data_IF_929480392361
#
_entry.id   IF_929480392361
#
_cell.length_a   1.000
_cell.length_b   1.000
_cell.length_c   1.000
_cell.angle_alpha   90.00
_cell.angle_beta   90.00
_cell.angle_gamma   90.00
#
_symmetry.space_group_name_H-M   'P 1'
#
loop_
_entity.id
_entity.type
_entity.pdbx_description
1 polymer ?
#
# COMPACT_ATOMS: atom_id res chain seq x y z
N UNK A 1 2.93 -37.79 -17.29
CA UNK A 1 2.64 -36.24 -17.18
C UNK A 1 1.35 -36.46 -16.00
N UNK A 2 2.01 -35.89 -14.60
CA UNK A 2 0.90 -35.90 -13.58
C UNK A 2 0.02 -35.27 -13.84
N UNK A 3 -1.36 -35.50 -12.83
CA UNK A 3 -2.54 -34.54 -12.32
C UNK A 3 -2.21 -34.00 -11.10
N UNK A 4 -1.01 -34.69 -10.62
CA UNK A 4 -0.85 -34.34 -9.36
C UNK A 4 -0.06 -32.60 -9.04
N UNK A 5 -0.08 -31.95 -10.60
CA UNK A 5 0.50 -30.39 -9.61
C UNK A 5 -0.81 -29.40 -9.92
N UNK A 6 -1.94 -30.11 -10.14
CA UNK A 6 -2.86 -28.67 -10.21
C UNK A 6 -3.61 -28.52 -8.70
N UNK A 7 -3.71 -29.32 -8.09
CA UNK A 7 -4.61 -29.25 -6.65
C UNK A 7 -3.44 -28.34 -6.39
N UNK A 8 -2.23 -28.14 -6.05
CA UNK A 8 -1.37 -27.24 -5.20
C UNK A 8 -1.14 -25.79 -5.86
N UNK A 9 -1.37 -25.43 -6.67
CA UNK A 9 -1.80 -24.32 -7.88
C UNK A 9 -3.14 -23.38 -7.29
N UNK A 10 -4.15 -24.32 -7.69
CA UNK A 10 -5.51 -23.51 -6.90
C UNK A 10 -5.13 -23.07 -5.91
N UNK A 11 -4.46 -23.58 -4.73
CA UNK A 11 -4.52 -23.14 -3.39
C UNK A 11 -3.88 -22.28 -3.15
N UNK A 12 -2.96 -21.97 -3.93
CA UNK A 12 -1.94 -20.45 -3.85
C UNK A 12 -2.46 -19.34 -4.70
N UNK A 13 -3.34 -19.95 -6.08
CA UNK A 13 -3.73 -18.78 -6.45
C UNK A 13 -4.93 -17.96 -5.67
N UNK A 14 -5.91 -18.86 -5.02
CA UNK A 14 -6.73 -18.25 -4.10
C UNK A 14 -6.27 -17.94 -2.55
N UNK A 15 -4.98 -17.81 -2.30
CA UNK A 15 -4.32 -16.92 -0.92
C UNK A 15 -3.60 -15.96 -1.85
N UNK A 16 -3.38 -16.09 -2.96
CA UNK A 16 -2.23 -14.98 -3.61
C UNK A 16 -4.08 -13.66 -3.66
N UNK A 17 -5.20 -13.91 -4.79
CA UNK A 17 -6.20 -13.25 -4.54
C UNK A 17 -6.63 -12.79 -3.52
N UNK A 18 -6.63 -13.71 -1.94
CA UNK A 18 -7.01 -12.73 -1.19
C UNK A 18 -5.69 -11.56 -0.85
N UNK A 19 -5.00 -12.00 -0.84
CA UNK A 19 -3.61 -10.57 -0.64
C UNK A 19 -3.86 -9.61 -1.48
N UNK A 20 -3.86 -10.07 -2.58
CA UNK A 20 -4.57 -8.78 -4.12
C UNK A 20 -5.56 -7.87 -3.48
N UNK A 21 -6.51 -9.03 -2.96
CA UNK A 21 -7.73 -8.55 -2.64
C UNK A 21 -7.22 -7.07 -1.34
N UNK A 22 -7.15 -7.77 -0.56
CA UNK A 22 -6.82 -6.88 0.91
C UNK A 22 -5.85 -5.44 0.83
N UNK A 23 -4.73 -5.65 -0.23
CA UNK A 23 -4.24 -4.62 -1.38
C UNK A 23 -4.83 -3.52 -1.48
N UNK A 24 -5.79 -4.17 -2.77
CA UNK A 24 -6.54 -3.64 -3.50
C UNK A 24 -7.75 -2.39 -1.87
N UNK A 25 -8.36 -2.88 -1.60
CA UNK A 25 -9.11 -2.41 -0.45
C UNK A 25 -8.34 -1.56 0.69
N UNK A 26 -7.10 -1.83 0.75
CA UNK A 26 -6.46 -0.68 1.64
C UNK A 26 -5.69 0.52 1.30
N UNK A 27 -5.80 0.65 -0.22
CA UNK A 27 -5.65 1.21 -1.29
C UNK A 27 -6.89 2.30 -1.89
N UNK A 28 -8.08 1.80 -2.18
CA UNK A 28 -8.93 2.16 -2.68
C UNK A 28 -9.51 3.01 -1.60
N UNK A 29 -10.14 1.93 -0.23
CA UNK A 29 -11.23 2.17 0.59
C UNK A 29 -12.59 1.56 0.52
N UNK A 30 -12.44 1.28 -0.22
CA UNK A 30 -13.58 0.39 -0.61
C UNK A 30 -13.69 -0.89 -1.58
N UNK A 31 -14.47 -1.70 -0.23
CA UNK A 31 -14.69 -2.90 -0.87
C UNK A 31 -15.40 -3.52 -2.26
N UNK A 32 -16.05 -3.16 -2.86
CA UNK A 32 -17.04 -3.05 -3.80
C UNK A 32 -15.46 -2.77 -5.18
N UNK A 33 -15.01 -1.73 -5.14
CA UNK A 33 -13.89 -1.24 -6.27
C UNK A 33 -12.64 -2.24 -5.72
N UNK A 34 -12.64 -2.63 -5.05
CA UNK A 34 -11.04 -3.17 -4.36
C UNK A 34 -11.44 -4.84 -5.38
N UNK A 35 -12.54 -5.42 -4.92
CA UNK A 35 -12.92 -6.62 -5.74
C UNK A 35 -12.97 -6.72 -7.32
N UNK A 36 -13.81 -5.36 -8.13
CA UNK A 36 -13.21 -5.44 -9.23
C UNK A 36 -12.12 -4.90 -9.91
N UNK A 37 -11.21 -4.54 -9.05
CA UNK A 37 -9.95 -4.13 -8.99
C UNK A 37 -9.11 -5.47 -9.39
N UNK A 38 -9.36 -6.57 -8.15
CA UNK A 38 -8.57 -7.69 -8.40
C UNK A 38 -9.02 -8.68 -9.55
N UNK A 39 -10.45 -9.08 -10.06
CA UNK A 39 -10.84 -9.21 -10.83
C UNK A 39 -10.69 -8.67 -12.03
N UNK A 40 -10.15 -7.66 -12.65
CA UNK A 40 -10.15 -6.87 -13.92
C UNK A 40 -8.12 -7.56 -13.72
N UNK A 41 -7.58 -7.57 -12.76
CA UNK A 41 -5.98 -7.42 -12.72
C UNK A 41 -5.73 -9.18 -13.11
N UNK A 42 -6.79 -9.90 -12.49
CA UNK A 42 -6.74 -11.46 -12.98
C UNK A 42 -6.38 -11.89 -14.26
N UNK A 43 -7.57 -10.91 -14.77
CA UNK A 43 -8.21 -10.67 -16.34
C UNK A 43 -7.51 -10.61 -17.08
N UNK A 44 -5.89 -9.57 -16.87
CA UNK A 44 -5.21 -8.37 -17.69
C UNK A 44 -4.09 -9.34 -17.45
N UNK A 45 -3.46 -9.42 -16.49
CA UNK A 45 -2.33 -10.19 -16.06
C UNK A 45 -2.04 -11.44 -16.94
N UNK A 46 -1.24 -11.51 -18.19
CA UNK A 46 -0.66 -12.67 -18.92
C UNK A 46 0.16 -12.71 -18.30
N UNK A 47 -0.54 -14.31 -17.38
CA UNK A 47 0.99 -14.95 -16.62
C UNK A 47 1.59 -16.09 -17.82
N UNK A 48 3.29 -15.47 -17.83
CA UNK A 48 3.51 -16.89 -18.60
C UNK A 48 3.55 -18.13 -17.86
N UNK A 49 2.67 -19.17 -17.97
CA UNK A 49 2.65 -20.69 -17.24
C UNK A 49 3.71 -21.36 -16.79
N UNK A 50 5.10 -20.76 -17.69
CA UNK A 50 6.42 -21.00 -17.40
C UNK A 50 7.25 -20.50 -16.34
N UNK A 51 6.73 -19.03 -16.20
CA UNK A 51 7.70 -18.59 -15.23
C UNK A 51 7.39 -18.51 -14.20
N UNK A 52 8.33 -18.71 -13.26
CA UNK A 52 8.24 -18.81 -11.40
C UNK A 52 7.25 -18.04 -11.07
N UNK A 53 6.70 -18.86 -10.18
CA UNK A 53 5.36 -18.40 -9.23
C UNK A 53 5.60 -17.14 -8.67
N UNK A 54 6.96 -16.56 -7.90
CA UNK A 54 7.28 -15.37 -7.20
C UNK A 54 7.00 -13.94 -8.45
N UNK A 55 7.39 -14.40 -9.44
CA UNK A 55 7.86 -13.12 -10.61
C UNK A 55 5.89 -12.94 -11.27
N UNK A 56 4.89 -14.14 -11.34
CA UNK A 56 3.77 -13.65 -11.55
C UNK A 56 3.31 -13.25 -10.96
N UNK A 57 2.99 -13.45 -9.60
CA UNK A 57 2.68 -12.69 -8.23
C UNK A 57 3.23 -11.19 -8.65
N UNK A 58 4.37 -10.87 -8.49
CA UNK A 58 5.16 -9.71 -8.13
C UNK A 58 4.77 -9.13 -10.05
N UNK A 59 4.52 -9.47 -10.52
CA UNK A 59 3.93 -8.67 -11.81
C UNK A 59 2.11 -8.58 -11.80
N UNK A 60 1.91 -9.16 -11.26
CA UNK A 60 0.48 -8.95 -10.93
C UNK A 60 0.11 -7.78 -9.18
N UNK A 61 0.76 -7.99 -8.62
CA UNK A 61 0.87 -6.95 -7.39
C UNK A 61 1.55 -5.39 -8.41
N UNK A 62 2.17 -5.41 -8.98
CA UNK A 62 2.72 -4.42 -10.02
C UNK A 62 1.47 -3.44 -10.84
N UNK A 63 0.64 -4.31 -11.33
CA UNK A 63 -0.34 -4.23 -12.35
C UNK A 63 -1.66 -3.46 -11.56
N UNK A 64 -1.90 -4.42 -10.27
CA UNK A 64 -2.79 -3.79 -9.37
C UNK A 64 -2.90 -2.63 -8.61
N UNK A 65 -1.02 -2.46 -8.41
CA UNK A 65 -1.12 -0.97 -7.77
C UNK A 65 -1.10 -0.32 -8.50
N UNK A 66 -0.50 -0.19 -10.02
CA UNK A 66 -0.60 1.08 -11.00
C UNK A 66 -2.14 1.17 -11.30
N UNK A 67 -3.04 0.46 -11.53
CA UNK A 67 -4.05 0.38 -11.66
C UNK A 67 -4.96 1.12 -10.78
N UNK A 68 -5.10 0.90 -9.39
CA UNK A 68 -5.32 1.54 -8.45
C UNK A 68 -4.97 2.93 -8.28
N UNK A 69 -3.92 3.24 -8.51
CA UNK A 69 -3.48 4.69 -8.45
C UNK A 69 -3.95 5.47 -9.38
N UNK A 70 -4.18 4.92 -10.43
CA UNK A 70 -4.92 5.40 -12.03
C UNK A 70 -6.12 5.64 -11.60
N UNK A 71 -7.16 4.69 -10.99
CA UNK A 71 -8.41 4.81 -10.97
C UNK A 71 -8.51 5.82 -9.54
N UNK A 72 -7.68 5.93 -8.48
CA UNK A 72 -7.47 7.11 -7.52
C UNK A 72 -7.68 8.68 -8.14
N UNK A 73 -6.59 8.75 -8.92
CA UNK A 73 -5.89 9.78 -9.83
C UNK A 73 -7.39 10.21 -10.92
N UNK A 74 -8.28 9.49 -10.85
CA UNK A 74 -9.05 9.99 -11.78
C UNK A 74 -10.86 9.75 -11.01
N UNK A 75 -10.53 9.36 -9.87
CA UNK A 75 -11.10 10.24 -8.65
C UNK A 75 -11.11 11.42 -8.37
N UNK A 76 -10.01 11.67 -7.74
CA UNK A 76 -8.95 12.82 -7.47
C UNK A 76 -8.18 13.74 -8.49
N UNK A 77 -8.48 14.18 -9.85
CA UNK A 77 -7.63 15.06 -10.49
C UNK A 77 -6.84 15.75 -9.83
N UNK A 78 -5.51 14.99 -10.22
CA UNK A 78 -3.89 15.97 -9.67
C UNK A 78 -3.60 15.66 -8.26
N UNK A 79 -4.22 14.81 -7.66
CA UNK A 79 -3.59 14.15 -6.22
C UNK A 79 -2.37 13.23 -6.18
N UNK A 80 -1.79 12.87 -7.41
CA UNK A 80 -0.86 12.00 -7.67
C UNK A 80 -0.18 13.38 -8.39
N UNK A 81 -0.13 14.40 -8.82
CA UNK A 81 1.10 15.32 -8.93
C UNK A 81 1.84 15.46 -7.80
N UNK A 82 3.76 15.00 -8.60
CA UNK A 82 4.84 14.72 -8.11
C UNK A 82 4.73 16.24 -7.16
N UNK A 83 5.34 16.93 -6.02
CA UNK A 83 5.33 18.05 -5.16
C UNK A 83 6.76 18.60 -5.67
N UNK A 84 6.84 19.66 -6.21
CA UNK A 84 7.46 20.63 -6.78
C UNK A 84 8.45 21.32 -5.86
N UNK A 85 8.04 21.23 -4.85
CA UNK A 85 9.46 21.69 -3.39
C UNK A 85 8.60 20.25 -2.43
N UNK A 86 9.30 20.19 -1.83
CA UNK A 86 9.34 19.25 -0.18
C UNK A 86 9.39 20.09 0.84
N UNK A 87 8.15 20.30 1.35
CA UNK A 87 8.47 21.40 2.35
C UNK A 87 9.63 20.45 3.57
N UNK A 88 10.57 21.62 3.83
CA UNK A 88 11.48 21.19 4.58
C UNK A 88 11.17 20.19 5.97
N UNK A 89 12.46 19.52 6.10
CA UNK A 89 12.76 18.47 7.13
C UNK A 89 11.56 18.22 8.03
N UNK A 90 10.35 17.54 8.17
CA UNK A 90 9.40 17.65 9.27
C UNK A 90 10.09 17.21 10.33
N UNK A 91 10.71 17.74 11.54
CA UNK A 91 11.28 16.58 12.62
C UNK A 91 10.43 15.93 13.14
N UNK A 92 9.48 14.59 12.77
CA UNK A 92 9.02 13.96 13.50
C UNK A 92 9.06 12.71 13.10
N UNK A 93 10.45 12.14 13.53
CA UNK A 93 10.21 10.35 13.57
C UNK A 93 11.36 10.17 11.89
N UNK A 94 12.83 10.36 12.15
CA UNK A 94 13.86 9.26 11.19
C UNK A 94 13.64 8.24 11.22
N UNK A 95 13.88 7.48 9.83
CA UNK A 95 13.85 6.18 9.89
C UNK A 95 14.67 5.29 10.87
N UNK A 96 15.82 6.08 11.27
CA UNK A 96 16.40 6.15 12.55
C UNK A 96 15.98 5.41 13.60
N UNK A 97 15.05 6.28 14.08
CA UNK A 97 14.07 6.70 14.96
C UNK A 97 13.57 5.39 15.25
N UNK A 98 12.59 5.31 13.99
CA UNK A 98 11.63 3.85 14.45
C UNK A 98 11.79 2.12 14.33
N UNK A 99 13.93 2.14 13.75
CA UNK A 99 14.64 1.31 14.03
C UNK A 99 15.42 1.30 15.80
N UNK A 100 15.52 2.49 16.35
CA UNK A 100 15.78 2.57 17.34
C UNK A 100 14.44 2.35 18.24
N UNK A 101 13.37 3.15 18.01
CA UNK A 101 12.28 2.27 18.52
C UNK A 101 11.99 0.90 18.46
N UNK A 102 12.69 0.08 17.66
CA UNK A 102 12.29 -1.42 17.19
C UNK A 102 10.79 -1.74 16.94
N UNK A 103 10.58 -0.42 16.04
CA UNK A 103 9.87 -0.61 15.07
C UNK A 103 9.74 -1.32 14.10
N UNK A 104 9.77 -1.98 13.37
CA UNK A 104 10.19 -2.66 11.95
C UNK A 104 9.13 -2.64 11.15
N UNK A 105 9.14 -2.04 10.03
CA UNK A 105 8.24 -2.40 8.16
C UNK A 105 7.90 -3.43 8.94
N UNK A 106 7.81 -4.49 9.48
CA UNK A 106 7.01 -5.98 8.93
C UNK A 106 6.17 -5.92 10.53
N UNK A 107 6.44 -4.96 11.37
CA UNK A 107 5.24 -4.46 12.78
C UNK A 107 4.26 -3.92 12.09
N UNK A 108 4.42 -2.67 11.15
CA UNK A 108 3.58 -1.81 10.83
C UNK A 108 2.76 -2.48 9.91
N UNK A 109 3.50 -3.55 8.93
CA UNK A 109 2.76 -4.49 8.39
C UNK A 109 1.87 -5.45 9.02
N UNK A 110 2.21 -6.17 9.71
CA UNK A 110 1.52 -6.49 10.67
C UNK A 110 -0.01 -5.65 11.41
N UNK A 111 0.58 -4.99 12.01
CA UNK A 111 -0.60 -3.95 12.00
C UNK A 111 -1.81 -3.49 11.30
N UNK A 112 -0.96 -3.11 10.34
CA UNK A 112 -1.94 -2.89 9.48
C UNK A 112 -2.70 -3.68 8.06
N UNK A 113 -2.05 -5.48 8.45
CA UNK A 113 -2.67 -6.35 8.03
C UNK A 113 -3.95 -6.83 9.07
N UNK A 114 -3.39 -6.72 10.45
CA UNK A 114 -4.97 -6.68 11.70
C UNK A 114 -5.61 -5.79 10.84
N UNK A 115 -5.73 -4.97 10.57
CA UNK A 115 -6.92 -3.99 10.27
C UNK A 115 -8.04 -4.82 9.44
N UNK A 116 -7.64 -5.92 8.59
CA UNK A 116 -8.99 -6.31 8.05
C UNK A 116 -9.71 -7.64 9.00
N UNK A 117 -8.95 -7.23 10.42
CA UNK A 117 -9.81 -8.52 10.98
C UNK A 117 -10.62 -8.34 11.48
N UNK A 118 -11.08 -6.54 11.32
CA UNK A 118 -12.44 -5.44 12.17
C UNK A 118 -12.43 -5.77 13.88
N UNK A 119 -11.23 -5.99 14.53
CA UNK A 119 -10.73 -5.73 16.33
C UNK A 119 -10.35 -4.35 15.78
N UNK A 120 -11.10 -3.73 17.36
CA UNK A 120 -10.90 -2.07 17.79
C UNK A 120 -9.70 -1.38 17.07
N UNK A 121 -8.58 -1.90 17.44
CA UNK A 121 -7.35 -1.00 17.10
C UNK A 121 -7.00 -1.47 15.60
N UNK A 122 -7.54 -2.39 14.62
CA UNK A 122 -7.54 -2.70 13.26
C UNK A 122 -8.83 -1.52 12.48
N UNK A 123 -9.73 -1.37 12.90
CA UNK A 123 -11.02 -0.01 12.52
C UNK A 123 -10.06 1.34 12.89
N UNK A 124 -9.44 1.73 13.87
CA UNK A 124 -8.51 2.93 14.17
C UNK A 124 -7.61 3.48 12.73
N UNK A 125 -6.83 2.33 13.09
CA UNK A 125 -6.03 2.08 11.80
C UNK A 125 -6.18 2.28 10.06
N UNK A 126 -7.72 1.79 10.07
CA UNK A 126 -8.38 1.97 9.06
C UNK A 126 -8.91 3.41 8.35
N UNK A 127 -9.51 3.63 9.79
CA UNK A 127 -10.08 5.14 9.56
C UNK A 127 -8.97 6.05 9.44
N UNK A 128 -7.74 6.12 10.25
CA UNK A 128 -6.60 6.83 9.72
C UNK A 128 -6.26 6.95 8.67
N UNK A 129 -5.91 5.59 7.71
CA UNK A 129 -5.44 5.24 6.37
C UNK A 129 -6.64 5.93 5.59
N UNK A 130 -7.87 5.61 5.85
CA UNK A 130 -9.34 6.42 4.75
C UNK A 130 -9.20 8.13 4.65
N UNK A 131 -8.41 8.72 5.68
CA UNK A 131 -8.56 9.97 5.87
C UNK A 131 -6.82 10.66 5.13
N UNK A 132 -5.87 9.93 4.93
CA UNK A 132 -4.59 10.54 4.03
C UNK A 132 -5.26 10.40 2.67
N UNK A 133 -4.62 11.88 2.19
CA UNK A 133 -4.64 12.13 0.89
C UNK A 133 -3.84 10.79 0.25
N UNK A 134 -4.56 10.84 -1.06
CA UNK A 134 -4.69 9.79 -2.10
C UNK A 134 -3.01 9.21 -2.46
N UNK A 135 -2.33 9.94 -2.85
CA UNK A 135 -0.95 9.78 -3.41
C UNK A 135 -0.15 9.45 -1.52
N UNK A 136 -0.05 9.91 -0.47
CA UNK A 136 0.10 9.56 0.53
C UNK A 136 -0.40 8.21 1.36
N UNK A 137 -1.46 7.81 0.79
CA UNK A 137 -1.68 6.50 1.40
C UNK A 137 -1.25 5.62 0.00
N UNK A 138 -1.35 5.53 -0.81
CA UNK A 138 -0.59 4.55 -2.22
C UNK A 138 1.05 4.23 -1.77
N UNK A 139 1.25 5.60 -1.43
CA UNK A 139 3.01 5.13 -0.88
C UNK A 139 2.81 4.27 0.59
N UNK A 140 2.09 4.67 1.34
CA UNK A 140 2.20 3.93 2.87
C UNK A 140 1.91 2.54 2.66
N UNK A 141 0.71 2.28 1.64
CA UNK A 141 0.31 0.97 1.80
C UNK A 141 1.38 0.15 0.79
N UNK A 142 1.97 0.76 -0.34
CA UNK A 142 3.28 0.43 -0.90
C UNK A 142 4.41 -0.31 0.20
N UNK A 143 4.85 0.93 0.65
CA UNK A 143 6.29 0.71 1.45
C UNK A 143 5.46 -0.32 2.82
N UNK A 144 4.58 -0.46 3.29
CA UNK A 144 4.29 -1.22 5.12
C UNK A 144 3.81 -2.53 4.47
N UNK A 145 3.01 -2.38 3.24
CA UNK A 145 2.90 -3.95 2.98
C UNK A 145 3.35 -4.56 1.84
N UNK A 146 3.87 -3.95 0.78
CA UNK A 146 4.69 -4.78 0.22
C UNK A 146 6.21 -4.58 -0.02
N UNK A 147 6.72 -3.79 0.98
CA UNK A 147 8.01 -4.02 1.29
C UNK A 147 9.33 -2.76 0.02
N UNK A 148 8.04 -2.10 -0.52
CA UNK A 148 8.66 -1.53 -1.73
C UNK A 148 9.61 -0.59 -1.32
N UNK A 149 11.06 -0.30 -1.88
CA UNK A 149 11.71 0.81 -1.83
C UNK A 149 11.47 2.20 -2.71
N UNK A 150 11.68 3.08 -1.83
CA UNK A 150 11.27 4.56 -2.28
C UNK A 150 11.20 4.23 -3.81
N UNK A 151 12.51 3.82 -4.94
CA UNK A 151 12.34 4.15 -6.46
C UNK A 151 11.36 3.13 -6.96
N UNK A 152 10.92 1.76 -6.53
CA UNK A 152 9.75 1.10 -7.03
C UNK A 152 8.41 1.91 -6.23
N UNK A 153 8.26 2.67 -5.50
CA UNK A 153 7.38 3.10 -5.41
C UNK A 153 7.05 4.64 -5.60
N UNK A 154 7.86 5.23 -6.42
CA UNK A 154 7.70 6.19 -7.25
C UNK A 154 8.10 6.00 -8.66
N UNK A 155 8.73 4.84 -8.91
CA UNK A 155 8.13 4.40 -10.68
C UNK A 155 6.56 3.85 -10.62
N UNK A 156 5.93 3.32 -9.44
CA UNK A 156 4.33 2.61 -9.51
C UNK A 156 3.95 4.12 -9.44
N UNK A 157 3.80 5.23 -8.92
CA UNK A 157 3.36 6.46 -8.77
C UNK A 157 3.38 6.78 -9.94
N UNK A 158 4.41 7.14 -10.69
CA UNK A 158 4.21 7.64 -12.08
C UNK A 158 4.32 7.37 -13.35
N UNK A 159 3.77 6.01 -13.24
CA UNK A 159 3.53 5.19 -14.33
C UNK A 159 1.76 4.95 -14.18
N UNK A 160 1.27 4.65 -13.17
CA UNK A 160 -0.26 4.29 -12.60
C UNK A 160 -0.76 5.87 -12.48
N UNK A 161 -0.27 6.90 -12.44
CA UNK A 161 -1.17 8.17 -12.59
C UNK A 161 -0.57 9.39 -13.80
N UNK A 162 0.57 8.29 -14.42
CA UNK A 162 1.10 9.07 -15.65
C UNK A 162 1.56 10.57 -15.46
N UNK A 163 2.15 10.52 -14.19
CA UNK A 163 2.82 11.97 -13.18
C UNK A 163 3.77 12.61 -14.56
N UNK A 164 3.11 13.71 -14.63
CA UNK A 164 4.41 14.51 -15.17
C UNK A 164 4.54 16.45 -14.46
N UNK A 165 5.61 16.57 -13.56
CA UNK A 165 7.22 15.34 -13.56
C UNK A 165 6.82 13.94 -12.99
N UNK A 166 7.77 13.31 -12.98
CA UNK A 166 7.92 11.97 -12.68
C UNK A 166 8.31 12.08 -11.04
N UNK A 167 7.68 11.09 -10.62
CA UNK A 167 8.49 11.06 -9.13
C UNK A 167 9.92 10.66 -8.69
N UNK A 168 10.15 11.19 -7.72
CA UNK A 168 12.04 11.02 -8.05
C UNK A 168 11.38 9.87 -5.76
N UNK A 169 12.60 9.18 -6.19
CA UNK A 169 12.57 8.37 -4.80
C UNK A 169 12.56 9.22 -3.39
N UNK A 170 13.33 10.48 -3.43
CA UNK A 170 13.51 11.00 -2.29
C UNK A 170 11.66 12.15 -2.05
N UNK A 171 10.84 12.28 -3.01
CA UNK A 171 9.84 12.44 -2.72
C UNK A 171 8.84 11.28 -2.28
N UNK A 172 8.67 10.69 -2.89
CA UNK A 172 8.29 9.29 -2.22
C UNK A 172 8.76 8.84 -0.66
N UNK A 173 9.86 9.05 -0.25
CA UNK A 173 10.63 8.93 1.05
C UNK A 173 9.86 10.41 2.12
N UNK A 174 9.91 11.33 1.30
CA UNK A 174 9.07 12.21 2.43
C UNK A 174 7.83 12.18 2.34
N UNK A 175 7.02 12.23 1.37
CA UNK A 175 5.74 11.51 1.66
C UNK A 175 5.37 10.51 2.52
N UNK A 176 6.40 9.63 2.55
CA UNK A 176 6.48 8.18 3.59
C UNK A 176 6.61 9.00 5.20
N UNK A 177 7.58 9.34 5.30
CA UNK A 177 7.85 10.21 6.21
C UNK A 177 6.97 10.98 6.99
N UNK A 178 5.83 11.77 5.80
CA UNK A 178 5.07 12.57 6.46
C UNK A 178 3.97 11.57 6.88
N UNK A 179 3.61 10.61 6.30
CA UNK A 179 2.15 10.04 6.79
C UNK A 179 2.76 8.70 8.26
N UNK A 180 4.08 8.32 8.27
CA UNK A 180 4.38 7.86 9.65
C UNK A 180 3.94 9.07 11.00
N UNK A 181 4.51 9.80 10.80
CA UNK A 181 4.32 11.04 11.51
C UNK A 181 2.51 11.56 11.73
N UNK A 182 1.98 11.18 10.84
CA UNK A 182 0.57 11.64 10.98
C UNK A 182 0.09 10.51 11.92
N UNK A 183 0.73 9.32 11.55
CA UNK A 183 0.13 7.82 12.15
C UNK A 183 0.66 7.67 13.82
N UNK A 184 1.67 8.47 14.17
CA UNK A 184 2.48 8.59 15.73
C UNK A 184 1.49 9.55 16.27
N UNK A 185 1.18 10.63 15.61
CA UNK A 185 0.43 11.81 16.14
C UNK A 185 -1.14 10.84 16.09
N UNK A 186 -1.70 10.70 15.28
CA UNK A 186 -2.90 9.93 15.69
C UNK A 186 -2.89 8.52 16.79
N UNK A 187 -2.01 7.98 17.25
CA UNK A 187 -1.75 6.95 18.10
C UNK A 187 -1.58 7.93 19.66
N UNK A 188 -0.90 8.34 19.81
CA UNK A 188 -0.76 9.36 20.71
C UNK A 188 -2.04 9.85 21.17
N UNK A 189 -2.66 11.14 20.50
CA UNK A 189 -4.39 11.29 20.69
C UNK A 189 -4.86 9.91 21.18
N UNK A 190 -5.04 8.82 20.47
CA UNK A 190 -5.73 7.96 20.99
C UNK A 190 -5.62 7.33 22.52
N UNK A 191 -4.07 7.63 23.02
CA UNK A 191 -4.03 6.69 24.22
C UNK A 191 -4.11 7.74 25.04
N UNK A 192 -4.02 9.12 24.44
CA UNK A 192 -4.63 10.56 25.73
C UNK A 192 -6.00 10.26 25.96
N UNK A 193 -6.65 9.86 25.19
CA UNK A 193 -7.93 9.72 25.42
C UNK A 193 -8.44 8.94 26.24
N UNK A 194 -8.04 7.47 26.25
CA UNK A 194 -8.15 6.68 27.01
C UNK A 194 -7.76 6.66 28.34
N UNK A 195 -6.61 7.41 28.62
CA UNK A 195 -6.18 7.70 30.14
C UNK A 195 -7.29 9.02 30.87
N UNK A 196 -7.67 9.79 30.26
CA UNK A 196 -8.45 10.77 30.61
C UNK A 196 -9.97 10.15 31.07
N UNK A 197 -10.51 9.44 30.94
CA UNK A 197 -11.74 8.48 31.12
C UNK A 197 -11.34 7.66 32.07
#
# INVERSE_FOLDING_TARGET
MGIGDCEGGLLKAQDTAVELYRLAALMLGDEAEALALVESTVESVEVDPCAPEEEAIDAARHHLVETAIGRMNQAHPGAFAAPAELDGPVTCIEDEDLSAAGISSAQIAELVSATASGDGEGSRLRSWLDQLPPAQRAIFVQRTVLGWDNGTTAAALSRGAKAIPEWSAAQASEIFRQALCSLATSLVHAEAQRVAV
#
